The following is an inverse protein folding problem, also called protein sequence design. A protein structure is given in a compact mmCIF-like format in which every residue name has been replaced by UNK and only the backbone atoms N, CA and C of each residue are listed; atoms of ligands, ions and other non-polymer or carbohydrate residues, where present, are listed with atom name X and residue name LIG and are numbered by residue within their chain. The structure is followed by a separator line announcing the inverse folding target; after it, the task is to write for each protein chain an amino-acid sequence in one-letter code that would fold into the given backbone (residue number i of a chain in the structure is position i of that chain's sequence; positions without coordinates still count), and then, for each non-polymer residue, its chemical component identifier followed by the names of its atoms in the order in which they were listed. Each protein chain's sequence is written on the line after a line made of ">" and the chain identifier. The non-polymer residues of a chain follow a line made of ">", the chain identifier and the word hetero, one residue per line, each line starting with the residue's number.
data_IF_986280132059
#
_entry.id   IF_986280132059
#
_cell.length_a   1.000
_cell.length_b   1.000
_cell.length_c   1.000
_cell.angle_alpha   90.00
_cell.angle_beta   90.00
_cell.angle_gamma   90.00
#
_symmetry.space_group_name_H-M   'P 1'
#
loop_
_entity.id
_entity.type
_entity.pdbx_description
1 polymer ?
#
# COMPACT_ATOMS: atom_id res chain seq x y z
N UNK A 1 17.33 -17.76 -0.38
CA UNK A 1 17.55 -16.52 -0.72
C UNK A 1 15.78 -16.39 -1.10
N UNK A 2 15.57 -15.33 -0.96
CA UNK A 2 13.98 -14.56 -0.84
C UNK A 2 14.02 -13.68 -1.90
N UNK A 3 13.53 -14.66 -3.04
CA UNK A 3 13.35 -13.90 -4.47
C UNK A 3 11.94 -13.06 -4.67
N UNK A 4 12.35 -12.07 -4.86
CA UNK A 4 11.30 -10.66 -4.70
C UNK A 4 10.50 -11.45 -6.01
N UNK A 5 8.90 -12.01 -5.88
CA UNK A 5 8.34 -12.08 -7.07
C UNK A 5 8.15 -11.15 -8.34
N UNK A 6 8.12 -9.67 -7.71
CA UNK A 6 8.24 -8.89 -8.82
C UNK A 6 9.15 -8.38 -9.86
N UNK A 7 10.30 -9.52 -9.56
CA UNK A 7 11.70 -9.00 -10.22
C UNK A 7 11.70 -9.72 -11.76
N UNK A 8 11.17 -10.55 -11.95
CA UNK A 8 11.05 -10.91 -13.16
C UNK A 8 10.16 -10.10 -14.18
N UNK A 9 8.86 -9.17 -13.82
CA UNK A 9 8.42 -8.34 -14.07
C UNK A 9 9.22 -7.12 -14.75
N UNK A 10 9.97 -7.02 -13.73
CA UNK A 10 11.03 -5.60 -13.67
C UNK A 10 11.82 -5.41 -15.07
N UNK A 11 11.97 -6.65 -15.53
CA UNK A 11 13.73 -6.64 -15.69
C UNK A 11 13.00 -7.11 -17.69
N UNK A 12 11.90 -7.77 -18.24
CA UNK A 12 11.63 -7.91 -19.39
C UNK A 12 10.02 -8.94 -19.68
N UNK A 13 9.34 -7.87 -19.32
CA UNK A 13 7.79 -8.13 -19.38
C UNK A 13 7.62 -7.35 -20.39
N UNK A 14 6.14 -7.61 -21.08
CA UNK A 14 5.02 -6.61 -21.76
C UNK A 14 5.11 -5.33 -20.92
N UNK A 15 4.80 -3.76 -21.71
CA UNK A 15 5.03 -2.81 -20.87
C UNK A 15 3.87 -2.31 -20.37
N UNK A 16 2.94 -2.86 -19.62
CA UNK A 16 1.68 -3.31 -19.07
C UNK A 16 2.14 -3.95 -18.23
N UNK A 17 2.47 -5.17 -17.88
CA UNK A 17 3.03 -6.07 -16.82
C UNK A 17 3.62 -5.67 -15.89
N UNK A 18 5.24 -4.71 -16.87
CA UNK A 18 5.80 -4.29 -16.52
C UNK A 18 5.42 -2.90 -15.16
N UNK A 19 4.66 -2.05 -15.77
CA UNK A 19 4.17 -1.18 -15.07
C UNK A 19 3.07 -1.60 -13.78
N UNK A 20 2.52 -2.71 -13.87
CA UNK A 20 1.82 -3.43 -12.84
C UNK A 20 2.86 -3.65 -11.85
N UNK A 21 3.45 -4.64 -12.22
CA UNK A 21 4.68 -5.46 -11.57
C UNK A 21 5.70 -4.36 -10.80
N UNK A 22 5.90 -3.14 -11.35
CA UNK A 22 6.51 -1.66 -10.70
C UNK A 22 5.72 -1.27 -9.67
N UNK A 23 4.43 -1.03 -9.84
CA UNK A 23 3.44 -0.67 -8.87
C UNK A 23 3.08 -1.51 -7.49
N UNK A 24 3.14 -3.10 -7.65
CA UNK A 24 3.36 -3.63 -6.50
C UNK A 24 3.93 -3.78 -5.54
N UNK A 25 5.19 -3.41 -6.38
CA UNK A 25 6.72 -3.72 -5.89
C UNK A 25 6.95 -2.55 -4.96
N UNK A 26 6.61 -1.31 -5.38
CA UNK A 26 6.92 0.13 -4.69
C UNK A 26 5.77 0.07 -3.76
N UNK A 27 4.54 -0.63 -3.93
CA UNK A 27 3.49 -0.40 -2.82
C UNK A 27 3.75 -1.39 -1.81
N UNK A 28 4.13 -2.85 -1.95
CA UNK A 28 4.40 -3.49 -1.24
C UNK A 28 6.01 -3.37 -0.13
N UNK A 29 6.75 -2.95 -0.79
CA UNK A 29 7.85 -2.11 -0.62
C UNK A 29 8.09 -1.60 0.30
N UNK A 30 7.19 -0.11 0.16
CA UNK A 30 6.26 1.13 0.98
C UNK A 30 5.81 0.29 2.69
N UNK A 31 5.32 -0.80 2.44
CA UNK A 31 5.14 -0.95 3.86
C UNK A 31 6.15 -1.76 4.85
N UNK A 32 7.10 -2.06 3.90
CA UNK A 32 8.21 -2.65 4.84
C UNK A 32 9.28 -1.52 5.66
N UNK A 33 9.12 -0.21 5.32
CA UNK A 33 9.68 1.10 6.02
C UNK A 33 9.50 1.05 7.32
N UNK A 34 7.37 0.79 7.03
CA UNK A 34 6.93 0.58 8.61
C UNK A 34 7.07 -0.19 9.35
N UNK A 35 7.72 -1.02 9.22
CA UNK A 35 8.51 -2.76 9.62
C UNK A 35 6.95 -3.91 9.30
N UNK A 36 6.21 -3.55 8.16
CA UNK A 36 4.55 -3.94 8.39
C UNK A 36 5.19 -5.28 7.68
N UNK A 37 4.62 -6.38 7.59
CA UNK A 37 4.52 -7.87 6.46
C UNK A 37 3.45 -7.80 5.85
N UNK A 38 2.73 -7.99 4.75
CA UNK A 38 1.99 -7.94 3.89
C UNK A 38 2.14 -9.37 3.51
N UNK A 39 0.80 -9.95 3.49
CA UNK A 39 0.17 -11.75 3.54
C UNK A 39 0.31 -12.07 1.98
N UNK A 40 0.70 -13.47 1.90
CA UNK A 40 0.72 -14.25 0.96
C UNK A 40 -0.46 -13.54 -0.32
N UNK A 41 -1.97 -13.94 0.36
CA UNK A 41 -3.09 -13.92 -0.31
C UNK A 41 -2.70 -12.57 -1.03
N UNK A 42 -1.95 -11.14 -0.77
CA UNK A 42 -2.02 -10.38 -1.91
C UNK A 42 -0.88 -10.36 -2.61
N UNK A 43 0.44 -11.05 -2.35
CA UNK A 43 1.41 -11.68 -3.26
C UNK A 43 0.56 -12.05 -4.42
N UNK A 44 -0.42 -13.35 -4.06
CA UNK A 44 -0.93 -14.43 -5.39
C UNK A 44 -2.48 -13.06 -6.10
N UNK A 45 -2.84 -12.23 -5.34
CA UNK A 45 -3.58 -11.10 -5.74
C UNK A 45 -2.67 -10.43 -6.63
N UNK A 46 -1.16 -9.71 -6.39
CA UNK A 46 -1.05 -8.99 -7.23
C UNK A 46 -0.39 -9.49 -8.39
N UNK A 47 -0.19 -11.06 -8.36
CA UNK A 47 0.15 -11.46 -9.18
C UNK A 47 -0.80 -11.82 -10.57
N UNK A 48 -1.66 -12.34 -10.11
CA UNK A 48 -3.01 -12.50 -10.93
C UNK A 48 -2.92 -10.99 -11.34
N UNK A 49 -3.43 -9.49 -10.76
CA UNK A 49 -3.23 -8.19 -11.75
C UNK A 49 -2.39 -8.25 -12.61
N UNK A 50 -1.18 -8.52 -11.97
CA UNK A 50 -0.10 -8.02 -13.34
C UNK A 50 0.02 -9.27 -14.29
N UNK A 51 -1.16 -10.53 -14.47
CA UNK A 51 -0.86 -11.50 -15.71
C UNK A 51 -2.25 -11.18 -16.10
N UNK A 52 -3.26 -9.88 -15.33
CA UNK A 52 -4.32 -9.30 -16.36
C UNK A 52 -5.46 -10.22 -16.03
N UNK A 53 -5.14 -11.36 -14.88
CA UNK A 53 -6.00 -12.01 -15.09
C UNK A 53 -7.51 -11.39 -13.93
N UNK A 54 -6.92 -9.82 -13.21
CA UNK A 54 -8.24 -9.23 -12.01
C UNK A 54 -7.71 -7.60 -12.75
N UNK A 55 -8.42 -6.90 -12.63
CA UNK A 55 -8.16 -5.57 -12.80
C UNK A 55 -7.66 -4.88 -11.15
N UNK A 56 -7.66 -3.74 -10.66
CA UNK A 56 -7.00 -3.28 -9.30
C UNK A 56 -8.81 -3.31 -8.55
N UNK A 57 -9.27 -2.89 -9.36
CA UNK A 57 -10.48 -2.69 -8.85
C UNK A 57 -10.99 -3.95 -8.30
N UNK A 58 -11.00 -5.36 -9.05
CA UNK A 58 -11.06 -6.41 -8.40
C UNK A 58 -10.18 -6.99 -7.49
N UNK A 59 -8.79 -6.41 -7.42
CA UNK A 59 -7.72 -7.14 -6.70
C UNK A 59 -8.43 -6.39 -5.52
N UNK A 60 -8.55 -4.73 -5.26
CA UNK A 60 -9.30 -4.64 -3.98
C UNK A 60 -10.05 -4.61 -3.05
N UNK A 61 -11.25 -4.94 -4.10
CA UNK A 61 -12.67 -5.94 -3.85
C UNK A 61 -12.13 -6.83 -3.68
N UNK A 62 -11.54 -8.02 -3.95
CA UNK A 62 -11.07 -9.47 -3.37
C UNK A 62 -10.42 -9.48 -2.05
N UNK A 63 -9.75 -8.28 -1.59
CA UNK A 63 -8.98 -8.02 -0.54
C UNK A 63 -9.80 -7.78 0.55
N UNK A 64 -10.90 -7.02 0.40
CA UNK A 64 -11.88 -6.82 1.38
C UNK A 64 -12.61 -8.05 1.46
N UNK A 65 -13.21 -8.66 0.77
CA UNK A 65 -13.82 -9.67 1.45
C UNK A 65 -13.02 -10.47 1.63
N UNK A 66 -11.69 -11.04 1.59
CA UNK A 66 -10.93 -11.70 2.40
C UNK A 66 -10.92 -11.26 3.82
N UNK A 67 -10.60 -10.28 3.82
CA UNK A 67 -10.21 -9.59 5.53
C UNK A 67 -12.09 -9.44 6.34
N UNK A 68 -12.97 -9.58 5.93
CA UNK A 68 -14.88 -9.31 6.18
C UNK A 68 -15.01 -10.89 6.66
N UNK A 69 -14.48 -11.51 5.38
CA UNK A 69 -14.29 -13.26 6.02
C UNK A 69 -13.62 -13.65 6.95
N UNK A 70 -12.82 -13.17 7.00
CA UNK A 70 -11.76 -13.34 7.93
C UNK A 70 -11.20 -11.99 9.03
N UNK A 71 -11.99 -11.62 9.86
CA UNK A 71 -11.65 -10.78 10.71
C UNK A 71 -10.65 -11.06 11.73
N UNK A 72 -9.61 -9.86 11.52
CA UNK A 72 -8.31 -10.41 12.16
C UNK A 72 -8.89 -10.50 13.90
N UNK A 73 -8.01 -11.50 14.77
CA UNK A 73 -8.15 -11.96 15.89
C UNK A 73 -7.41 -10.93 16.68
N UNK A 74 -6.25 -9.85 16.24
CA UNK A 74 -5.57 -9.18 17.09
C UNK A 74 -5.23 -8.03 16.25
N UNK A 75 -5.93 -7.01 17.61
CA UNK A 75 -4.94 -5.51 17.20
C UNK A 75 -3.81 -5.38 17.03
N UNK A 76 -3.06 -5.88 16.96
CA UNK A 76 -1.85 -6.11 16.85
C UNK A 76 -1.21 -6.75 15.52
N UNK A 77 -2.20 -7.12 14.78
CA UNK A 77 -1.87 -7.42 13.33
C UNK A 77 -1.94 -6.83 12.63
N UNK A 78 -1.05 -5.79 12.35
CA UNK A 78 -1.12 -4.77 10.99
C UNK A 78 -1.02 -5.45 9.12
N UNK A 79 -1.19 -6.81 9.40
CA UNK A 79 -1.08 -7.30 8.48
C UNK A 79 -1.89 -6.95 6.82
N UNK A 80 -3.84 -6.79 7.44
CA UNK A 80 -4.59 -6.53 6.82
C UNK A 80 -4.36 -4.86 6.48
N UNK A 81 -3.82 -4.08 7.33
CA UNK A 81 -3.89 -2.70 6.89
C UNK A 81 -2.82 -2.44 5.56
N UNK A 82 -1.32 -3.46 5.75
CA UNK A 82 -0.41 -3.52 4.56
C UNK A 82 -0.76 -3.96 3.55
N UNK A 83 -2.01 -5.28 3.54
CA UNK A 83 -2.74 -5.17 2.34
C UNK A 83 -3.35 -4.96 1.32
N UNK A 84 -3.99 -3.89 2.19
CA UNK A 84 -5.44 -2.59 1.70
C UNK A 84 -4.55 -1.44 1.15
N UNK A 85 -3.64 -0.81 1.92
CA UNK A 85 -2.75 0.00 1.56
C UNK A 85 -1.90 -0.26 0.61
N UNK A 86 -1.25 -0.59 0.34
CA UNK A 86 -0.53 -1.83 -0.55
C UNK A 86 -1.64 -1.62 -2.26
N UNK A 87 -2.60 -2.30 -2.06
CA UNK A 87 -3.33 -2.57 -3.26
C UNK A 87 -3.90 -1.32 -3.67
N UNK A 88 -4.47 -0.24 -2.83
CA UNK A 88 -4.73 1.27 -2.56
C UNK A 88 -3.37 1.94 -3.70
N UNK A 89 -2.29 2.03 -2.95
CA UNK A 89 -0.82 2.54 -3.73
C UNK A 89 -0.66 2.16 -5.12
N UNK A 90 -0.70 0.45 -5.26
CA UNK A 90 -0.85 0.32 -6.46
C UNK A 90 -1.40 0.86 -7.63
N UNK A 91 -2.45 0.86 -7.12
CA UNK A 91 -4.09 1.71 -7.81
C UNK A 91 -3.38 3.23 -8.18
N UNK A 92 -2.83 4.03 -7.13
CA UNK A 92 -2.71 5.37 -7.37
C UNK A 92 -1.41 5.33 -7.94
N UNK A 93 -0.35 4.49 -7.56
CA UNK A 93 0.43 4.73 -8.95
C UNK A 93 0.26 4.62 -10.25
N UNK A 94 -0.97 3.67 -10.63
CA UNK A 94 -1.20 3.59 -11.57
C UNK A 94 -2.27 4.47 -12.54
N UNK A 95 -3.05 5.65 -11.83
CA UNK A 95 -3.82 6.42 -12.08
C UNK A 95 -2.55 7.37 -13.15
N UNK A 96 -3.09 7.90 -13.92
CA UNK A 96 -2.17 9.11 -15.22
C UNK A 96 -2.27 10.11 -14.24
N UNK A 97 -3.11 10.59 -13.56
CA UNK A 97 -3.59 12.11 -13.11
C UNK A 97 -3.40 12.53 -11.88
N UNK A 98 -2.10 13.08 -11.23
CA UNK A 98 -1.93 13.95 -9.91
C UNK A 98 -2.19 15.41 -9.68
N UNK A 99 -2.44 15.80 -8.83
CA UNK A 99 -2.22 17.18 -8.39
C UNK A 99 -1.55 17.72 -7.38
N UNK A 100 -0.67 19.06 -7.24
CA UNK A 100 0.15 18.98 -6.13
C UNK A 100 -0.74 20.03 -5.40
N UNK A 101 -1.59 19.46 -4.82
CA UNK A 101 -2.48 20.36 -3.91
C UNK A 101 -3.08 19.81 -2.97
N UNK A 102 -3.17 20.72 -1.44
CA UNK A 102 -3.59 20.41 -0.20
C UNK A 102 -5.02 19.21 -0.13
N UNK A 103 -5.79 19.10 -1.12
CA UNK A 103 -7.01 18.68 -1.38
C UNK A 103 -6.67 17.45 -1.53
N UNK A 104 -5.74 17.25 -3.00
CA UNK A 104 -5.05 15.83 -3.28
C UNK A 104 -4.34 14.73 -2.49
N UNK A 105 -3.72 15.76 -1.42
CA UNK A 105 -3.09 15.06 -0.21
C UNK A 105 -4.20 14.50 0.72
N UNK A 106 -4.97 15.01 1.16
CA UNK A 106 -5.82 14.69 2.07
C UNK A 106 -6.69 13.75 1.19
N UNK A 107 -7.06 13.31 -0.14
CA UNK A 107 -7.75 12.81 -0.95
C UNK A 107 -6.98 11.00 -0.91
N UNK A 108 -5.98 11.59 -0.93
CA UNK A 108 -4.60 10.39 -1.26
C UNK A 108 -4.65 9.70 0.36
N UNK A 109 -4.97 10.14 1.37
CA UNK A 109 -4.55 9.89 2.63
C UNK A 109 -6.02 9.38 2.72
N UNK A 110 -7.30 9.69 2.41
CA UNK A 110 -8.54 9.22 2.34
C UNK A 110 -8.52 7.38 1.53
N UNK A 111 -8.36 7.62 0.51
CA UNK A 111 -8.20 6.96 -0.21
C UNK A 111 -7.63 5.48 0.29
N UNK A 112 -6.12 5.82 0.91
CA UNK A 112 -5.30 4.43 1.67
C UNK A 112 -5.67 4.14 3.12
N UNK A 113 -6.36 4.62 3.59
CA UNK A 113 -7.05 4.91 5.28
C UNK A 113 -8.20 4.40 5.49
N UNK A 114 -9.06 4.66 4.64
CA UNK A 114 -10.55 4.56 4.80
C UNK A 114 -11.04 2.64 5.00
N UNK A 115 -11.73 2.82 5.96
CA UNK A 115 -12.06 1.53 6.72
C UNK A 115 -10.92 1.17 7.59
N UNK A 116 -9.94 1.85 8.06
CA UNK A 116 -8.69 1.05 8.73
C UNK A 116 -8.80 2.16 9.58
N UNK A 117 -8.86 3.68 9.55
CA UNK A 117 -8.65 4.86 10.29
C UNK A 117 -9.77 5.72 10.05
N UNK A 118 -10.21 5.91 11.57
CA UNK A 118 -11.65 6.93 11.70
C UNK A 118 -10.90 8.46 11.32
N UNK A 119 -9.60 8.56 11.33
CA UNK A 119 -9.24 9.66 11.01
C UNK A 119 -8.71 9.89 9.21
N UNK A 120 -8.97 8.88 8.25
CA UNK A 120 -8.61 8.94 6.99
C UNK A 120 -9.24 9.82 6.32
N UNK A 121 -7.76 10.68 5.82
CA UNK A 121 -8.33 12.37 5.21
C UNK A 121 -8.24 13.41 5.71
N UNK A 122 -7.34 13.59 7.29
CA UNK A 122 -7.72 14.62 8.12
C UNK A 122 -6.40 14.92 8.53
N UNK A 123 -6.24 16.49 8.62
CA UNK A 123 -5.19 16.84 9.44
C UNK A 123 -5.28 16.39 10.81
N UNK A 124 -3.95 15.97 11.36
CA UNK A 124 -3.25 15.97 13.07
C UNK A 124 -3.85 17.66 13.31
N UNK A 125 -3.96 17.40 15.07
CA UNK A 125 -5.02 18.54 15.63
C UNK A 125 -3.73 18.77 16.39
N UNK A 126 -2.45 17.81 16.84
CA UNK A 126 -1.86 17.83 17.71
C UNK A 126 -0.38 17.49 17.37
N UNK A 127 0.50 17.61 17.69
CA UNK A 127 2.57 17.23 17.82
C UNK A 127 2.73 16.35 17.62
N UNK A 128 3.30 15.61 16.45
CA UNK A 128 4.15 14.11 16.59
C UNK A 128 5.82 14.73 17.09
N UNK A 129 6.29 13.75 17.82
CA UNK A 129 7.59 13.84 18.34
C UNK A 129 8.70 12.46 18.15
N UNK A 130 9.40 12.05 16.86
CA UNK A 130 9.98 11.47 16.42
C UNK A 130 11.42 11.44 16.65
N UNK A 131 12.33 10.53 17.54
CA UNK A 131 13.84 10.82 18.25
C UNK A 131 14.22 10.55 16.65
N UNK A 132 14.60 11.55 15.92
CA UNK A 132 15.82 11.10 14.27
C UNK A 132 17.12 11.03 14.87
N UNK A 133 17.60 10.05 14.49
CA UNK A 133 19.35 10.10 14.87
C UNK A 133 20.21 10.45 13.61
N UNK A 134 20.04 11.13 12.65
CA UNK A 134 20.17 12.14 11.89
C UNK A 134 20.15 13.49 12.63
N UNK A 135 19.13 13.65 13.47
CA UNK A 135 19.37 15.36 14.25
C UNK A 135 19.48 15.15 15.74
N UNK A 136 20.45 13.98 16.02
CA UNK A 136 21.64 13.70 17.66
C UNK A 136 20.19 13.36 18.41
N UNK A 137 19.07 12.46 18.13
CA UNK A 137 17.78 12.40 19.05
C UNK A 137 17.08 13.79 18.92
N UNK A 138 17.25 15.08 18.31
CA UNK A 138 16.19 16.31 18.33
C UNK A 138 15.21 15.78 17.21
N UNK A 139 14.24 16.64 17.84
CA UNK A 139 12.78 16.20 17.46
C UNK A 139 12.43 17.68 16.73
N UNK A 140 11.90 17.55 15.55
CA UNK A 140 11.08 18.48 14.69
C UNK A 140 9.75 18.67 14.97
N UNK A 141 9.02 19.76 15.86
CA UNK A 141 7.70 20.13 16.69
C UNK A 141 6.99 20.77 15.39
#
# INVERSE_FOLDING_TARGET
>A
MNRDPFEEYIKESEPEKRYKGYAWHTAIGLQAVDGLKTSEYLLSTALRNIEGGISFEEANSLLQQYYNEKPSHSTSDRTEEADKVSARIATLISEKAFSFTYQEYLSIHRKLFTGLYSHAGRIRDYNITKKEWVLDGATVI
#
